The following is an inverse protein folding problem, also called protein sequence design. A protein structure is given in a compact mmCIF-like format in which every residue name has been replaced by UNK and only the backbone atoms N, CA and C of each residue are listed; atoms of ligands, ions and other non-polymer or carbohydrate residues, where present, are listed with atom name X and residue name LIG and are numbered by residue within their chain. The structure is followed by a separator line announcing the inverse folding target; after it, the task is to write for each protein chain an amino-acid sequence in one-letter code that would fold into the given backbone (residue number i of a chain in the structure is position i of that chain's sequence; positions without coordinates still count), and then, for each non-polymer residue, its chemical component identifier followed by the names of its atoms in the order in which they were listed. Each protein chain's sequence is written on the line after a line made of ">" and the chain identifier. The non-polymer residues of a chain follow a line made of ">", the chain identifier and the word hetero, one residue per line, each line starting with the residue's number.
data_IF_017886056247
#
_entry.id   IF_017886056247
#
_cell.length_a   1.000
_cell.length_b   1.000
_cell.length_c   1.000
_cell.angle_alpha   90.00
_cell.angle_beta   90.00
_cell.angle_gamma   90.00
#
_symmetry.space_group_name_H-M   'P 1'
#
loop_
_entity.id
_entity.type
_entity.pdbx_description
1 polymer ?
#
# COMPACT_ATOMS: atom_id res chain seq x y z
N UNK A 1 6.47 -2.30 -14.97
CA UNK A 1 6.77 -3.21 -13.47
C UNK A 1 6.22 -4.40 -13.20
N UNK A 2 7.01 -5.20 -13.07
CA UNK A 2 6.24 -6.31 -12.18
C UNK A 2 5.82 -6.00 -10.97
N UNK A 3 4.91 -7.07 -10.22
CA UNK A 3 4.45 -6.97 -8.74
C UNK A 3 5.68 -7.06 -8.03
N UNK A 4 6.66 -7.49 -7.67
CA UNK A 4 7.94 -7.51 -6.76
C UNK A 4 8.70 -6.45 -7.16
N UNK A 5 8.63 -5.59 -8.50
CA UNK A 5 9.36 -4.00 -8.78
C UNK A 5 8.42 -3.37 -7.69
N UNK A 6 7.50 -3.49 -7.67
CA UNK A 6 6.16 -2.42 -7.11
C UNK A 6 6.22 -2.86 -5.44
N UNK A 7 6.75 -4.19 -5.03
CA UNK A 7 7.14 -4.25 -3.55
C UNK A 7 8.38 -3.51 -3.01
N UNK A 8 9.14 -3.84 -3.82
CA UNK A 8 10.46 -3.19 -3.72
C UNK A 8 10.73 -1.79 -3.91
N UNK A 9 9.55 -1.11 -4.38
CA UNK A 9 9.91 0.55 -4.42
C UNK A 9 9.33 1.09 -3.75
N UNK A 10 8.05 0.45 -2.60
CA UNK A 10 7.70 0.70 -1.35
C UNK A 10 8.31 0.81 0.02
N UNK A 11 8.63 1.59 0.72
CA UNK A 11 9.47 1.57 1.85
C UNK A 11 8.31 0.65 2.89
N UNK A 12 8.77 -0.11 3.62
CA UNK A 12 7.71 -0.26 4.88
C UNK A 12 8.41 0.60 6.17
N UNK A 13 7.84 1.41 6.82
CA UNK A 13 8.40 2.30 8.19
C UNK A 13 7.55 1.56 9.21
N UNK A 14 8.32 2.55 10.27
CA UNK A 14 7.74 1.58 11.89
C UNK A 14 7.79 2.85 12.59
N UNK A 15 6.78 3.04 13.60
CA UNK A 15 5.99 3.73 14.30
C UNK A 15 5.42 3.36 15.52
N UNK A 16 5.65 3.39 16.89
CA UNK A 16 5.07 3.10 17.99
C UNK A 16 4.85 1.55 17.75
N UNK A 17 5.95 0.51 17.16
CA UNK A 17 5.38 -0.91 16.87
C UNK A 17 4.58 -1.40 16.06
N UNK A 18 4.30 -0.01 15.22
CA UNK A 18 3.44 -0.84 13.97
C UNK A 18 4.20 -0.43 12.76
N UNK A 19 3.65 -1.36 11.99
CA UNK A 19 4.15 -1.38 10.39
C UNK A 19 3.35 -0.91 9.87
N UNK A 20 3.83 0.22 8.84
CA UNK A 20 3.13 1.33 7.64
C UNK A 20 3.18 1.02 6.57
N UNK A 21 3.21 1.48 5.21
CA UNK A 21 3.21 2.05 4.35
C UNK A 21 3.16 4.02 4.18
N UNK A 22 3.72 4.52 3.18
CA UNK A 22 3.29 6.11 2.83
C UNK A 22 2.57 6.14 2.00
N UNK A 23 1.44 6.62 1.68
CA UNK A 23 0.66 6.40 0.53
C UNK A 23 1.32 7.23 -0.90
N UNK A 24 1.97 8.41 -0.76
CA UNK A 24 2.55 9.60 -1.34
C UNK A 24 3.89 8.82 -1.74
N UNK A 25 4.27 7.63 -1.22
CA UNK A 25 5.66 7.09 -1.93
C UNK A 25 5.73 5.72 -2.36
N UNK A 26 4.08 5.05 -2.90
CA UNK A 26 3.57 4.61 -3.80
C UNK A 26 3.51 5.16 -4.87
N UNK A 27 4.05 4.34 -6.04
CA UNK A 27 4.15 4.95 -7.65
C UNK A 27 2.71 4.77 -8.16
N UNK A 28 2.52 5.80 -9.15
CA UNK A 28 1.54 5.76 -10.29
C UNK A 28 1.39 4.79 -11.04
N UNK A 29 0.62 4.04 -11.65
CA UNK A 29 -1.19 4.52 -11.12
C UNK A 29 -1.10 3.70 -9.68
N UNK A 30 -0.71 2.95 -9.41
CA UNK A 30 -0.85 2.24 -8.21
C UNK A 30 -1.29 2.63 -6.72
N UNK A 31 -0.60 4.08 -6.76
CA UNK A 31 -1.46 5.16 -5.37
C UNK A 31 -2.64 5.14 -5.76
N UNK A 32 -3.47 5.51 -7.03
CA UNK A 32 -4.32 5.90 -7.06
C UNK A 32 -5.29 4.56 -6.81
N UNK A 33 -4.65 3.25 -7.69
CA UNK A 33 -5.76 2.05 -7.34
C UNK A 33 -5.73 1.32 -5.67
N UNK A 34 -4.73 1.75 -5.12
CA UNK A 34 -4.92 1.23 -3.52
C UNK A 34 -5.26 2.40 -2.84
N UNK A 35 -5.53 3.31 -3.17
CA UNK A 35 -6.34 4.65 -1.98
C UNK A 35 -7.55 4.34 -2.22
N UNK A 36 -7.95 4.13 -3.62
CA UNK A 36 -9.67 3.37 -3.83
C UNK A 36 -9.34 1.68 -2.90
N UNK A 37 -8.68 1.13 -2.98
CA UNK A 37 -9.36 -0.17 -2.29
C UNK A 37 -8.88 0.47 -1.02
N UNK A 38 -8.09 1.14 -0.35
CA UNK A 38 -8.00 2.08 0.96
C UNK A 38 -9.30 2.17 1.76
N UNK A 39 -10.30 2.52 0.55
CA UNK A 39 -11.53 2.92 1.38
C UNK A 39 -12.40 2.40 2.30
N UNK A 40 -12.70 3.21 3.45
CA UNK A 40 -13.55 2.32 4.47
C UNK A 40 -12.54 1.61 5.38
N UNK A 41 -11.58 1.90 5.17
CA UNK A 41 -10.38 0.86 5.87
C UNK A 41 -9.84 1.82 7.32
N UNK A 42 -8.93 1.34 8.28
CA UNK A 42 -8.48 2.48 9.20
C UNK A 42 -7.01 2.62 8.83
N UNK A 43 -6.26 3.57 9.22
CA UNK A 43 -4.80 3.99 8.60
C UNK A 43 -4.19 4.08 10.48
N UNK A 44 -2.65 4.24 10.19
CA UNK A 44 -1.80 4.32 11.07
C UNK A 44 -1.68 5.75 11.74
N UNK A 45 -2.27 6.47 13.04
CA UNK A 45 -1.97 8.11 13.02
C UNK A 45 -0.61 8.06 13.35
N UNK A 46 0.38 8.60 12.59
CA UNK A 46 1.76 8.71 12.89
C UNK A 46 1.54 10.91 13.31
N UNK A 47 2.68 11.06 13.68
CA UNK A 47 2.78 12.23 14.97
C UNK A 47 3.63 12.87 13.79
N UNK A 48 2.94 13.97 12.99
CA UNK A 48 3.85 14.84 12.07
C UNK A 48 3.96 14.27 10.57
N UNK A 49 2.87 12.89 10.41
CA UNK A 49 2.84 12.90 9.11
C UNK A 49 1.73 13.38 8.58
N UNK A 50 2.06 14.05 7.68
CA UNK A 50 0.42 14.33 6.82
C UNK A 50 0.29 13.39 5.73
N UNK A 51 1.23 12.65 5.51
CA UNK A 51 0.19 11.40 4.00
C UNK A 51 -0.90 10.63 4.78
N UNK A 52 -1.80 10.15 4.10
CA UNK A 52 -2.11 8.67 4.48
C UNK A 52 -1.19 7.33 4.68
N UNK A 53 -1.34 6.80 6.01
CA UNK A 53 -0.42 6.08 6.10
C UNK A 53 -0.94 4.46 6.63
N UNK A 54 -1.05 3.71 5.67
CA UNK A 54 -2.13 2.60 5.47
C UNK A 54 -1.17 1.64 6.37
N UNK A 55 -2.05 0.50 6.90
CA UNK A 55 -1.12 -0.36 7.78
C UNK A 55 -0.43 -1.35 6.60
N UNK A 56 0.82 -1.85 6.86
CA UNK A 56 1.51 -2.50 6.16
C UNK A 56 1.43 -4.29 5.91
N UNK A 57 0.22 -4.58 6.49
CA UNK A 57 -0.57 -5.85 6.34
C UNK A 57 -1.51 -5.17 5.08
N UNK A 58 -2.52 -4.41 4.90
CA UNK A 58 -3.10 -3.95 4.16
C UNK A 58 -2.63 -4.21 2.89
N UNK A 59 -1.24 -3.22 2.88
CA UNK A 59 -0.47 -2.82 1.93
C UNK A 59 0.03 -4.84 1.00
N UNK A 60 0.41 -5.67 2.06
CA UNK A 60 0.82 -6.50 1.46
C UNK A 60 -0.34 -7.45 1.05
N UNK A 61 -1.55 -7.49 2.03
CA UNK A 61 -3.01 -8.36 0.76
C UNK A 61 -2.70 -7.41 -0.18
N UNK A 62 -2.94 -6.43 -0.46
CA UNK A 62 -3.37 -5.92 -1.88
C UNK A 62 -2.75 -6.36 -2.73
N UNK A 63 -1.42 -5.71 -2.67
CA UNK A 63 -0.14 -5.45 -3.42
C UNK A 63 -0.32 -7.21 -4.18
N UNK A 64 -0.11 -8.21 -3.22
CA UNK A 64 -0.34 -9.89 -3.41
C UNK A 64 -1.41 -10.49 -4.09
N UNK A 65 -2.31 -9.56 -4.20
CA UNK A 65 -4.08 -9.77 -4.77
C UNK A 65 -4.80 -10.99 -3.52
N UNK A 66 -4.34 -10.38 -2.57
CA UNK A 66 -4.81 -11.52 -1.37
C UNK A 66 -5.95 -10.38 -0.73
N UNK A 67 -6.57 -9.30 -0.23
CA UNK A 67 -7.33 -9.16 -0.19
C UNK A 67 -8.74 -9.34 -0.11
N UNK A 68 -9.35 -10.15 0.52
CA UNK A 68 -11.06 -9.97 0.01
C UNK A 68 -11.61 -9.37 -0.58
N UNK A 69 -12.64 -9.35 -1.51
CA UNK A 69 -13.25 -8.83 -1.85
C UNK A 69 -12.80 -7.27 -2.39
N UNK A 70 -11.52 -7.44 -2.42
CA UNK A 70 -10.52 -5.86 -3.17
C UNK A 70 -9.46 -6.38 -3.76
N UNK A 71 -10.02 -5.86 -5.59
CA UNK A 71 -9.00 -5.92 -6.92
C UNK A 71 -7.76 -5.68 -6.11
N UNK A 72 -6.19 -6.42 -6.53
CA UNK A 72 -4.91 -5.89 -6.50
C UNK A 72 -4.68 -5.12 -6.98
N UNK A 73 -3.34 -4.73 -7.45
CA UNK A 73 -3.11 -4.01 -8.74
C UNK A 73 -3.35 -4.46 -9.61
N UNK A 74 -3.50 -3.56 -10.87
CA UNK A 74 -3.72 -3.75 -12.03
C UNK A 74 -2.93 -3.43 -13.76
N UNK A 75 -2.45 -3.70 -14.34
CA UNK A 75 -1.38 -3.50 -15.17
C UNK A 75 0.12 -3.39 -15.35
N UNK A 76 0.41 -4.54 -13.81
CA UNK A 76 1.63 -5.29 -13.96
C UNK A 76 1.75 -6.06 -15.13
N UNK A 77 2.94 -6.06 -15.03
CA UNK A 77 3.85 -6.83 -16.27
C UNK A 77 3.73 -8.25 -15.33
N UNK A 78 2.96 -9.30 -15.89
CA UNK A 78 3.69 -10.64 -15.81
C UNK A 78 5.25 -10.88 -15.28
N UNK A 79 5.68 -11.57 -14.66
CA UNK A 79 7.17 -12.36 -14.64
C UNK A 79 7.32 -12.98 -15.82
#
# INVERSE_FOLDING_TARGET
>A
MTRDELIAAVPIWESQGRLYVRMDEVPEPWRQQFAEAMVGSAFIAVQGETCVTPHAHDWDAWVRDQWYSRPGPTGLSKR
#
